data_IF_919056730877
#
_entry.id   IF_919056730877
#
_cell.length_a   1.000
_cell.length_b   1.000
_cell.length_c   1.000
_cell.angle_alpha   90.00
_cell.angle_beta   90.00
_cell.angle_gamma   90.00
#
_symmetry.space_group_name_H-M   'P 1'
#
loop_
_entity.id
_entity.type
_entity.pdbx_description
1 polymer ?
#
# COMPACT_ATOMS: atom_id res chain seq x y z
N UNK A 1 4.77 -10.51 -59.80
CA UNK A 1 3.13 -10.19 -59.93
C UNK A 1 2.71 -10.50 -58.90
N UNK A 2 3.62 -9.44 -58.25
CA UNK A 2 3.20 -9.12 -56.72
C UNK A 2 1.71 -8.05 -56.32
N UNK A 3 1.08 -8.71 -56.54
CA UNK A 3 -0.44 -8.17 -55.79
C UNK A 3 -0.88 -8.83 -54.00
N UNK A 4 0.05 -7.65 -53.37
CA UNK A 4 0.15 -8.19 -52.24
C UNK A 4 -1.61 -7.71 -51.56
N UNK A 5 -2.40 -8.25 -51.06
CA UNK A 5 -3.12 -7.71 -50.53
C UNK A 5 -3.01 -7.37 -48.67
N UNK A 6 -3.06 -6.10 -49.28
CA UNK A 6 -3.27 -5.02 -47.80
C UNK A 6 -4.21 -5.45 -46.59
N UNK A 7 -3.69 -6.40 -46.05
CA UNK A 7 -4.92 -7.00 -45.03
C UNK A 7 -4.10 -5.70 -43.37
N UNK A 8 -4.69 -4.98 -43.89
CA UNK A 8 -4.74 -3.79 -42.44
C UNK A 8 -4.91 -4.56 -41.38
N UNK A 9 -4.12 -4.59 -40.78
CA UNK A 9 -3.83 -5.82 -39.46
C UNK A 9 -4.44 -4.57 -38.22
N UNK A 10 -5.56 -4.04 -38.00
CA UNK A 10 -6.22 -3.19 -36.80
C UNK A 10 -4.31 -3.55 -35.62
N UNK A 11 -3.63 -2.60 -35.41
CA UNK A 11 -3.40 -3.31 -33.77
C UNK A 11 -4.47 -3.17 -33.08
N UNK A 12 -4.24 -5.05 -32.88
CA UNK A 12 -4.45 -5.08 -31.49
C UNK A 12 -4.54 -4.49 -29.89
N UNK A 13 -5.33 -4.34 -29.23
CA UNK A 13 -5.03 -3.83 -27.60
C UNK A 13 -4.05 -2.82 -27.40
N UNK A 14 -5.44 -1.90 -27.43
CA UNK A 14 -5.26 -0.71 -26.19
C UNK A 14 -6.16 -1.28 -24.84
N UNK A 15 -4.76 -2.23 -24.35
CA UNK A 15 -4.94 -2.25 -22.69
C UNK A 15 -5.82 -1.07 -22.50
N UNK A 16 -6.86 -1.63 -21.28
CA UNK A 16 -6.58 -0.47 -20.31
C UNK A 16 -5.68 -0.42 -19.29
N UNK A 17 -4.75 0.71 -19.48
CA UNK A 17 -3.67 0.86 -18.39
C UNK A 17 -4.62 0.75 -17.20
N UNK A 18 -4.02 0.30 -15.89
CA UNK A 18 -4.74 -0.22 -14.72
C UNK A 18 -4.71 1.53 -14.19
N UNK A 19 -5.97 1.64 -13.87
CA UNK A 19 -5.62 3.01 -12.99
C UNK A 19 -4.88 2.56 -11.40
N UNK A 20 -3.47 3.18 -11.72
CA UNK A 20 -2.57 3.02 -10.58
C UNK A 20 -3.13 3.48 -9.65
N UNK A 21 -4.08 2.91 -8.53
CA UNK A 21 -3.89 3.58 -7.45
C UNK A 21 -3.05 4.92 -6.56
N UNK A 22 -3.56 6.08 -6.47
CA UNK A 22 -2.40 6.93 -5.81
C UNK A 22 -1.69 6.27 -4.79
N UNK A 23 -2.52 5.12 -4.00
CA UNK A 23 -1.86 4.40 -2.53
C UNK A 23 -0.73 3.26 -3.81
N UNK A 24 -0.89 2.72 -4.68
CA UNK A 24 0.38 1.83 -5.88
C UNK A 24 1.25 2.66 -6.40
N UNK A 25 0.97 3.71 -6.69
CA UNK A 25 1.99 4.79 -6.55
C UNK A 25 2.97 5.10 -5.66
N UNK A 26 2.44 5.44 -4.92
CA UNK A 26 3.39 5.69 -3.69
C UNK A 26 3.73 4.32 -2.56
N UNK A 27 2.89 3.29 -2.93
CA UNK A 27 3.98 2.21 -2.00
C UNK A 27 5.05 1.76 -3.12
N UNK A 28 4.94 1.62 -4.50
CA UNK A 28 5.72 1.59 -5.53
C UNK A 28 6.97 2.41 -4.97
N UNK A 29 7.30 3.53 -4.81
CA UNK A 29 7.79 4.93 -4.72
C UNK A 29 8.55 4.57 -3.41
N UNK A 30 7.81 4.05 -2.41
CA UNK A 30 8.56 4.50 -1.36
C UNK A 30 8.22 2.35 -0.33
N UNK A 31 9.33 2.07 -1.08
CA UNK A 31 9.14 0.44 -0.83
C UNK A 31 9.60 -0.33 0.31
N UNK A 32 10.36 0.70 1.46
CA UNK A 32 10.47 0.42 2.61
C UNK A 32 9.45 0.41 3.72
N UNK A 33 8.02 1.18 3.02
CA UNK A 33 7.35 1.80 4.18
C UNK A 33 6.71 0.24 4.34
N UNK A 34 6.38 -0.64 3.47
CA UNK A 34 5.57 -2.11 3.96
C UNK A 34 6.22 -3.18 4.37
N UNK A 35 7.64 -3.76 4.33
CA UNK A 35 8.04 -4.66 5.01
C UNK A 35 8.32 -3.87 6.31
N UNK A 36 8.67 -2.45 6.87
CA UNK A 36 8.30 -1.51 8.45
C UNK A 36 7.05 -2.04 8.94
N UNK A 37 6.20 -2.28 7.96
CA UNK A 37 4.62 -1.85 8.69
C UNK A 37 4.26 -3.44 9.19
N UNK A 38 4.74 -4.15 8.02
CA UNK A 38 4.41 -5.44 8.05
C UNK A 38 5.44 -6.17 9.74
N UNK A 39 6.49 -5.63 9.37
CA UNK A 39 7.35 -6.37 10.47
C UNK A 39 6.77 -5.46 12.29
N UNK A 40 6.63 -4.85 11.89
CA UNK A 40 5.88 -4.43 13.28
C UNK A 40 4.70 -4.79 13.34
N UNK A 41 3.36 -4.83 12.89
CA UNK A 41 2.22 -5.76 13.30
C UNK A 41 2.68 -7.23 13.50
N UNK A 42 3.55 -7.81 12.86
CA UNK A 42 3.63 -8.71 13.04
C UNK A 42 4.41 -9.05 14.40
N UNK A 43 5.39 -8.32 15.14
CA UNK A 43 5.80 -7.77 16.13
C UNK A 43 5.04 -7.61 17.05
N UNK A 44 3.91 -7.02 17.10
CA UNK A 44 2.83 -6.48 17.54
C UNK A 44 1.89 -7.96 18.28
N UNK A 45 1.45 -8.51 17.27
CA UNK A 45 0.87 -9.89 17.04
C UNK A 45 1.27 -10.94 18.38
N UNK A 46 3.19 -11.45 18.16
CA UNK A 46 3.69 -11.76 18.65
C UNK A 46 4.22 -11.67 19.92
N UNK A 47 3.42 -10.53 20.50
CA UNK A 47 3.46 -9.95 22.17
C UNK A 47 2.73 -10.17 22.85
N UNK A 48 1.00 -10.41 21.87
CA UNK A 48 0.14 -10.85 22.45
C UNK A 48 -0.93 -9.56 22.41
N UNK A 49 -0.62 -8.55 21.53
CA UNK A 49 -1.81 -7.64 21.33
C UNK A 49 -2.56 -8.06 20.81
N UNK A 50 -4.20 -7.77 20.90
CA UNK A 50 -5.34 -8.64 20.54
C UNK A 50 -6.25 -7.18 19.47
N UNK A 51 -5.62 -6.32 19.98
CA UNK A 51 -5.75 -4.85 19.00
C UNK A 51 -4.86 -3.68 19.09
N UNK A 52 -4.36 -3.04 17.92
CA UNK A 52 -3.61 -2.10 17.76
C UNK A 52 -4.20 -1.01 16.68
N UNK A 53 -4.03 0.39 17.11
CA UNK A 53 -4.44 1.49 15.87
C UNK A 53 -3.29 1.20 15.05
N UNK A 54 -4.07 1.75 13.37
CA UNK A 54 -3.14 1.14 12.41
C UNK A 54 -2.32 2.62 12.23
N UNK A 55 -2.92 4.09 12.67
CA UNK A 55 -2.19 5.08 12.93
C UNK A 55 -0.98 4.92 14.09
N UNK A 56 -0.55 4.42 14.77
CA UNK A 56 -0.04 4.00 15.95
C UNK A 56 1.22 3.48 15.23
N UNK A 57 1.22 2.29 14.68
CA UNK A 57 2.07 1.36 13.71
C UNK A 57 2.71 2.21 13.07
N UNK A 58 1.74 2.93 12.01
CA UNK A 58 2.62 3.75 10.97
C UNK A 58 3.61 4.88 11.22
N UNK A 59 3.22 5.71 12.33
CA UNK A 59 4.14 6.61 12.84
C UNK A 59 5.23 6.03 13.49
N UNK A 60 5.48 4.97 14.38
CA UNK A 60 6.52 3.88 14.58
C UNK A 60 7.08 3.23 13.45
N UNK A 61 6.59 3.27 12.17
CA UNK A 61 7.05 3.09 10.63
C UNK A 61 8.32 4.18 10.62
N UNK A 62 7.15 5.62 10.49
CA UNK A 62 7.52 6.95 10.40
C UNK A 62 9.08 6.97 11.00
N UNK A 63 9.07 7.51 12.00
CA UNK A 63 9.87 7.34 13.12
C UNK A 63 11.58 6.38 12.90
N UNK A 64 11.44 5.11 12.36
CA UNK A 64 12.48 4.31 12.06
C UNK A 64 12.75 4.59 10.56
N UNK A 65 12.01 5.16 9.87
CA UNK A 65 12.70 5.40 8.66
C UNK A 65 13.36 6.81 8.43
N UNK A 66 12.84 7.94 9.44
CA UNK A 66 13.41 8.89 9.44
C UNK A 66 15.39 8.48 10.45
N UNK A 67 15.19 7.88 11.24
CA UNK A 67 16.76 7.36 11.59
C UNK A 67 17.11 6.32 10.52
N UNK A 68 16.47 5.94 9.91
CA UNK A 68 17.38 5.25 8.94
C UNK A 68 18.18 6.47 7.22
N UNK A 69 16.70 6.90 7.19
CA UNK A 69 17.37 8.04 6.08
C UNK A 69 17.99 9.51 7.00
N UNK A 70 18.18 9.58 7.80
CA UNK A 70 18.14 10.98 8.51
C UNK A 70 17.06 12.08 7.94
N UNK A 71 17.50 13.02 8.93
CA UNK A 71 16.60 14.22 8.50
C UNK A 71 16.68 15.52 7.14
N UNK A 72 17.68 14.80 6.37
CA UNK A 72 17.83 15.56 4.98
C UNK A 72 16.62 14.78 4.32
N UNK A 73 16.33 13.82 4.72
CA UNK A 73 15.10 13.09 3.19
C UNK A 73 13.64 13.94 3.71
N UNK A 74 12.79 14.86 2.93
CA UNK A 74 11.40 15.18 2.72
C UNK A 74 10.98 13.99 3.00
N UNK A 75 10.82 12.75 3.24
CA UNK A 75 9.94 12.07 3.82
C UNK A 75 8.71 12.10 3.82
N UNK A 76 7.56 12.95 2.91
CA UNK A 76 6.58 13.07 4.00
C UNK A 76 5.79 11.80 3.73
N UNK A 77 5.20 10.81 5.10
CA UNK A 77 4.69 9.84 4.83
C UNK A 77 3.18 10.88 5.21
N UNK A 78 2.07 10.42 4.24
CA UNK A 78 0.89 10.66 3.75
C UNK A 78 0.10 10.15 4.57
N UNK A 79 -0.59 11.02 5.78
CA UNK A 79 -1.60 9.76 6.35
C UNK A 79 -2.89 9.36 6.01
N UNK A 80 -3.47 10.00 4.37
CA UNK A 80 -4.10 8.87 3.89
C UNK A 80 -4.05 7.97 3.64
N UNK A 81 -2.80 7.68 3.67
CA UNK A 81 -2.62 6.34 3.02
C UNK A 81 -2.27 5.27 3.97
N UNK A 82 -2.48 5.43 5.57
CA UNK A 82 -2.48 4.64 6.95
C UNK A 82 -3.37 4.03 6.49
N UNK A 83 -4.59 3.94 6.06
CA UNK A 83 -6.20 3.01 6.10
C UNK A 83 -5.68 1.87 5.05
N UNK A 84 -4.80 2.38 3.59
CA UNK A 84 -4.76 1.64 2.94
C UNK A 84 -3.62 0.13 3.15
N UNK A 85 -2.71 0.83 3.67
CA UNK A 85 -1.56 -0.02 4.17
C UNK A 85 -2.69 -1.44 5.47
N UNK A 86 -2.91 -0.56 6.19
CA UNK A 86 -4.27 -1.36 7.41
C UNK A 86 -4.80 -2.40 6.97
N UNK A 87 -5.25 -2.32 5.53
CA UNK A 87 -6.61 -2.83 4.34
C UNK A 87 -5.75 -3.94 3.60
N UNK A 88 -4.29 -4.00 3.42
CA UNK A 88 -3.54 -4.50 2.53
C UNK A 88 -2.90 -5.62 3.26
N UNK A 89 -2.59 -5.27 4.63
CA UNK A 89 -2.33 -6.16 5.36
C UNK A 89 -3.53 -7.14 5.67
N UNK A 90 -4.66 -6.45 5.96
CA UNK A 90 -5.73 -7.74 6.58
C UNK A 90 -6.29 -8.59 4.87
N UNK A 91 -5.63 -7.62 3.99
CA UNK A 91 -5.93 -8.66 3.06
C UNK A 91 -5.35 -9.88 2.79
N UNK A 92 -3.33 -9.74 3.08
CA UNK A 92 -2.80 -10.96 2.85
C UNK A 92 -2.46 -11.44 4.19
N UNK A 93 -2.91 -10.89 5.52
CA UNK A 93 -3.55 -11.76 6.95
C UNK A 93 -4.56 -11.53 7.27
N UNK A 94 -5.52 -12.60 6.30
CA UNK A 94 -6.76 -12.75 7.10
C UNK A 94 -7.13 -13.01 8.35
N UNK A 95 -6.21 -14.23 8.71
CA UNK A 95 -6.08 -14.34 10.09
C UNK A 95 -6.52 -13.21 11.28
N UNK A 96 -5.61 -12.04 10.94
CA UNK A 96 -5.61 -11.11 12.15
C UNK A 96 -6.39 -9.81 10.89
N UNK A 97 -7.63 -10.29 10.59
CA UNK A 97 -8.74 -9.05 10.05
C UNK A 97 -9.26 -8.49 11.34
N UNK A 98 -9.18 -8.72 12.73
CA UNK A 98 -9.51 -7.81 13.79
C UNK A 98 -8.71 -7.47 15.03
N UNK A 99 -7.33 -7.63 14.13
CA UNK A 99 -5.95 -6.99 14.57
C UNK A 99 -6.29 -5.43 14.59
N UNK A 100 -6.50 -4.62 13.31
CA UNK A 100 -6.58 -3.40 13.33
C UNK A 100 -8.29 -2.60 13.67
N UNK A 101 -8.15 -1.77 14.59
CA UNK A 101 -9.22 -0.93 15.00
C UNK A 101 -9.60 0.16 13.88
N UNK A 102 -9.88 -0.74 12.68
CA UNK A 102 -10.26 0.44 11.35
C UNK A 102 -11.71 1.16 11.80
N UNK A 103 -11.49 2.53 12.37
CA UNK A 103 -13.38 3.22 12.17
C UNK A 103 -13.71 3.21 10.88
N UNK A 104 -14.59 3.11 10.81
CA UNK A 104 -15.32 2.94 9.24
C UNK A 104 -14.97 4.39 8.61
N UNK A 105 -14.18 4.69 7.80
CA UNK A 105 -14.08 5.97 7.11
C UNK A 105 -15.63 6.45 6.20
N UNK A 106 -15.44 7.56 5.72
CA UNK A 106 -16.43 7.90 5.01
C UNK A 106 -16.42 7.36 3.33
N UNK A 107 -15.03 7.25 3.52
CA UNK A 107 -14.13 6.64 1.75
C UNK A 107 -15.30 5.16 2.07
N UNK A 108 -15.47 4.25 2.91
CA UNK A 108 -16.28 2.91 2.56
C UNK A 108 -17.88 3.18 3.13
N UNK A 109 -18.41 4.44 3.22
CA UNK A 109 -19.84 4.35 2.92
C UNK A 109 -19.91 5.43 1.59
N UNK A 110 -20.33 5.20 0.96
CA UNK A 110 -20.94 5.37 -0.60
C UNK A 110 -21.49 6.95 -0.62
#
# INVERSE_FOLDING_TARGET
MDSGTATCQLPLFMQPIPRVTEFEQYDADHPAIWPAFEYQTLWLIGKGFEHYGAKAVFEHVRYRLIDRHGKKGHFKLNNNFTACYARKFMRMYPQFNEFFETRKSKADTN
#
